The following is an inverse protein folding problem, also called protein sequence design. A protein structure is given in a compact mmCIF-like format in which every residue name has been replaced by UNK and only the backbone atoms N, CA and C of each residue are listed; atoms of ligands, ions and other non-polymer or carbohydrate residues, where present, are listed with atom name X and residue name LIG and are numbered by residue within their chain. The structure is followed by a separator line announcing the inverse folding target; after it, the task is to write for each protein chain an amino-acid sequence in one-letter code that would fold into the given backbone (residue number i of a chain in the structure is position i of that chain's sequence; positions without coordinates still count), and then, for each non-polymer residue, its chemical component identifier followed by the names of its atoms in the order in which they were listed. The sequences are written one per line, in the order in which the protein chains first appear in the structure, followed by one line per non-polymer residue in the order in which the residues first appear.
data_IF_916841880755
#
_entry.id   IF_916841880755
#
_cell.length_a   1.000
_cell.length_b   1.000
_cell.length_c   1.000
_cell.angle_alpha   90.00
_cell.angle_beta   90.00
_cell.angle_gamma   90.00
#
_symmetry.space_group_name_H-M   'P 1'
#
loop_
_entity.id
_entity.type
_entity.pdbx_description
1 polymer ?
#
# COMPACT_ATOMS: atom_id res chain seq x y z
N UNK A 1 -7.05 5.82 6.85
CA UNK A 1 -5.87 6.48 7.04
C UNK A 1 -4.68 5.44 6.69
N UNK A 2 -4.40 5.02 8.11
CA UNK A 2 -3.09 3.71 8.43
C UNK A 2 -3.06 2.88 7.50
N UNK A 3 -4.23 2.14 6.55
CA UNK A 3 -4.22 1.15 5.61
C UNK A 3 -3.43 1.72 4.32
N UNK A 4 -4.08 3.23 3.83
CA UNK A 4 -3.35 3.95 2.64
C UNK A 4 -1.85 3.97 2.64
N UNK A 5 -1.56 5.13 4.00
CA UNK A 5 -0.25 4.97 4.10
C UNK A 5 0.75 3.99 4.35
N UNK A 6 0.50 2.81 5.13
CA UNK A 6 1.13 1.70 5.23
C UNK A 6 1.46 0.73 3.69
N UNK A 7 0.20 1.05 2.73
CA UNK A 7 0.41 0.69 1.62
C UNK A 7 0.97 1.51 0.64
N UNK A 8 1.32 3.06 0.79
CA UNK A 8 1.76 3.83 -0.44
C UNK A 8 1.07 3.52 -1.46
N UNK A 9 -0.44 3.87 -1.56
CA UNK A 9 -1.29 3.95 -2.36
C UNK A 9 -1.04 5.29 -3.29
N UNK A 10 -0.59 5.31 -4.73
CA UNK A 10 -0.61 6.09 -5.27
C UNK A 10 -1.54 6.76 -5.42
N UNK A 11 -3.07 6.61 -5.81
CA UNK A 11 -4.76 7.03 -5.32
C UNK A 11 -5.71 6.89 -4.40
N UNK A 12 -4.94 6.90 -3.37
CA UNK A 12 -5.24 7.10 -1.89
C UNK A 12 -5.19 8.08 -1.57
N UNK A 13 -4.61 9.57 -1.58
CA UNK A 13 -4.42 10.31 -0.99
C UNK A 13 -5.47 11.31 -1.33
N UNK A 14 -6.76 10.99 -1.55
CA UNK A 14 -8.33 11.75 -1.38
C UNK A 14 -7.96 12.48 -2.77
N UNK A 15 -7.32 12.10 -3.84
CA UNK A 15 -7.23 12.09 -5.24
C UNK A 15 -8.19 11.32 -5.85
N UNK A 16 -8.17 9.73 -5.63
CA UNK A 16 -8.77 8.72 -6.56
C UNK A 16 -9.47 7.73 -5.29
N UNK A 17 -9.38 6.57 -5.80
CA UNK A 17 -9.36 4.87 -4.99
C UNK A 17 -9.72 5.29 -3.47
N UNK A 18 -10.64 6.38 -2.97
CA UNK A 18 -11.43 6.71 -1.72
C UNK A 18 -13.27 6.89 -1.85
N UNK A 19 -13.28 5.89 -1.16
CA UNK A 19 -14.95 5.74 -0.45
C UNK A 19 -15.40 6.32 0.71
N UNK A 20 -16.68 7.14 0.09
CA UNK A 20 -16.44 8.29 1.31
C UNK A 20 -18.13 7.66 2.02
N UNK A 21 -18.77 7.76 2.82
CA UNK A 21 -20.44 8.20 3.33
C UNK A 21 -20.86 9.00 4.42
N UNK A 22 -21.88 9.40 3.73
CA UNK A 22 -22.61 10.09 5.04
C UNK A 22 -24.00 9.46 5.32
N UNK A 23 -23.87 9.51 6.65
CA UNK A 23 -25.55 9.06 7.01
C UNK A 23 -26.54 9.87 7.61
N UNK A 24 -27.05 9.88 7.45
CA UNK A 24 -28.51 11.40 7.67
C UNK A 24 -28.29 11.59 9.23
N UNK A 25 -27.98 12.90 9.15
CA UNK A 25 -27.37 14.09 10.24
C UNK A 25 -25.73 13.27 10.98
N UNK A 26 -25.25 12.77 10.06
CA UNK A 26 -23.75 11.80 10.53
C UNK A 26 -22.74 12.97 10.21
N UNK A 27 -21.59 12.07 10.38
CA UNK A 27 -20.04 12.68 10.23
C UNK A 27 -19.85 12.08 8.42
N UNK A 28 -18.97 12.82 7.89
CA UNK A 28 -18.23 11.98 6.88
C UNK A 28 -17.23 10.76 7.64
N UNK A 29 -17.88 9.58 6.61
CA UNK A 29 -17.12 7.96 6.81
C UNK A 29 -16.19 8.07 6.09
N UNK A 30 -15.21 7.49 6.68
CA UNK A 30 -14.38 6.25 5.10
C UNK A 30 -14.32 5.26 5.28
N UNK A 31 -15.37 4.42 5.09
CA UNK A 31 -15.65 2.99 5.56
C UNK A 31 -14.82 1.98 4.64
N UNK A 32 -14.48 2.08 3.62
CA UNK A 32 -14.19 1.08 2.75
C UNK A 32 -12.45 1.84 2.15
N UNK A 33 -11.99 0.90 1.83
CA UNK A 33 -10.57 1.02 0.78
C UNK A 33 -10.83 0.50 0.05
N UNK A 34 -9.97 0.53 -1.66
CA UNK A 34 -10.22 0.52 -2.94
C UNK A 34 -8.87 0.57 -3.52
N UNK A 35 -8.55 -0.39 -4.71
CA UNK A 35 -7.77 -0.02 -5.61
C UNK A 35 -6.84 -0.19 -4.98
N UNK A 36 -5.64 -1.02 -5.10
CA UNK A 36 -4.27 -1.32 -4.52
C UNK A 36 -3.24 -1.93 -5.31
N UNK A 37 -3.67 -2.35 -6.95
CA UNK A 37 -3.00 -2.98 -6.93
C UNK A 37 -1.72 -1.67 -7.77
N UNK A 38 -2.11 -0.54 -7.87
CA UNK A 38 -0.99 0.40 -7.72
C UNK A 38 0.13 1.17 -6.39
N UNK A 39 -0.14 0.14 -5.71
CA UNK A 39 0.84 0.59 -4.36
C UNK A 39 1.86 -0.37 -3.89
N UNK A 40 2.30 -0.05 -2.65
CA UNK A 40 3.61 -1.10 -2.23
C UNK A 40 4.92 -0.73 -3.18
N UNK A 41 4.96 0.55 -4.28
CA UNK A 41 5.93 0.93 -4.97
C UNK A 41 6.01 0.17 -6.28
N UNK A 42 4.98 -0.36 -6.43
CA UNK A 42 4.78 -0.91 -7.60
C UNK A 42 4.36 0.35 -9.50
N UNK A 43 3.89 1.64 -8.67
CA UNK A 43 3.87 2.80 -9.46
C UNK A 43 4.12 3.49 -8.91
N UNK A 44 4.94 4.84 -10.14
CA UNK A 44 5.85 5.78 -9.57
C UNK A 44 4.81 7.09 -10.73
N UNK A 45 4.26 6.81 -11.20
CA UNK A 45 3.01 8.31 -11.67
C UNK A 45 2.83 8.92 -10.44
N UNK A 46 3.29 10.20 -11.06
CA UNK A 46 3.34 11.43 -10.29
C UNK A 46 2.07 11.28 -9.56
N UNK A 47 2.68 12.09 -8.36
CA UNK A 47 2.29 13.33 -7.52
C UNK A 47 3.19 14.39 -7.90
N UNK A 48 3.48 14.89 -8.63
CA UNK A 48 4.19 16.72 -8.75
C UNK A 48 3.18 17.60 -8.01
N UNK A 49 2.35 17.34 -6.79
CA UNK A 49 1.58 18.73 -6.32
C UNK A 49 2.59 18.81 -4.80
N UNK A 50 3.46 18.09 -4.41
CA UNK A 50 4.26 18.26 -3.43
C UNK A 50 5.44 17.36 -2.76
N UNK A 51 6.05 16.69 -3.60
CA UNK A 51 6.99 15.76 -3.83
C UNK A 51 7.17 14.86 -2.52
N UNK A 52 6.37 14.20 -1.81
CA UNK A 52 6.30 12.79 -1.25
C UNK A 52 6.43 11.50 -2.18
N UNK A 53 7.17 10.66 -2.25
CA UNK A 53 7.25 9.39 -3.31
C UNK A 53 6.65 8.28 -2.78
N UNK A 54 5.68 7.43 -3.34
CA UNK A 54 4.84 6.55 -3.50
C UNK A 54 6.07 5.20 -3.66
N UNK A 55 7.02 5.50 -4.44
CA UNK A 55 7.96 4.44 -4.62
C UNK A 55 8.60 4.28 -3.08
N UNK A 56 9.69 3.25 -3.11
CA UNK A 56 10.15 2.58 -1.57
C UNK A 56 9.36 2.39 -0.06
N UNK A 57 9.88 2.27 0.55
CA UNK A 57 8.98 1.20 2.11
C UNK A 57 9.59 2.69 2.88
N UNK A 58 9.88 3.80 2.50
CA UNK A 58 10.09 4.73 3.95
C UNK A 58 9.35 6.08 3.11
N UNK A 59 9.52 6.85 4.30
CA UNK A 59 8.74 8.61 4.21
C UNK A 59 7.34 8.34 3.96
N UNK A 60 6.80 9.40 4.39
CA UNK A 60 5.83 9.91 4.57
C UNK A 60 4.67 9.78 3.05
N UNK A 61 4.03 9.61 2.88
CA UNK A 61 2.88 9.49 1.34
C UNK A 61 1.86 9.96 1.84
N UNK A 62 0.30 9.27 2.85
CA UNK A 62 -0.48 10.21 2.45
C UNK A 62 -0.30 11.15 3.78
N UNK A 63 0.13 11.23 4.76
CA UNK A 63 0.43 12.14 5.82
C UNK A 63 0.94 13.54 5.63
N UNK A 64 1.80 13.89 4.25
CA UNK A 64 2.09 14.53 3.31
C UNK A 64 1.22 14.62 2.30
N UNK A 65 1.10 15.19 1.63
CA UNK A 65 0.33 15.18 0.04
C UNK A 65 -1.11 15.16 -0.23
N UNK A 66 -1.78 15.09 1.31
CA UNK A 66 -3.23 14.96 1.41
C UNK A 66 -4.27 15.95 1.90
N UNK A 67 -4.69 16.96 0.37
CA UNK A 67 -5.83 17.74 1.13
C UNK A 67 -6.50 17.77 2.59
N UNK A 68 -6.29 16.60 2.95
CA UNK A 68 -7.17 16.25 4.27
C UNK A 68 -6.61 15.95 5.09
N UNK A 69 -5.86 15.16 4.90
CA UNK A 69 -4.75 14.64 5.82
C UNK A 69 -3.41 15.28 6.76
N UNK A 70 -3.10 16.01 5.71
CA UNK A 70 -2.29 17.08 6.00
C UNK A 70 -3.17 18.52 7.48
N UNK A 71 -4.37 18.45 7.28
CA UNK A 71 -5.07 19.02 8.23
C UNK A 71 -5.48 18.27 9.47
N UNK A 72 -5.62 16.85 9.27
CA UNK A 72 -5.66 16.17 10.37
C UNK A 72 -4.64 15.76 11.33
N UNK A 73 -3.23 16.31 10.46
CA UNK A 73 -1.82 16.16 11.58
C UNK A 73 -1.73 17.47 12.31
N UNK A 74 -2.18 18.44 12.19
CA UNK A 74 -2.49 19.43 12.85
C UNK A 74 -3.21 19.34 14.46
N UNK A 75 -4.28 18.64 14.48
CA UNK A 75 -4.67 17.98 15.47
C UNK A 75 -4.58 17.35 16.54
N UNK A 76 -3.72 17.26 17.89
CA UNK A 76 -3.00 16.72 18.60
C UNK A 76 -3.90 15.60 18.97
N UNK A 77 -5.16 15.39 19.14
CA UNK A 77 -6.48 14.66 19.57
C UNK A 77 -6.22 13.57 18.22
N UNK A 78 -6.17 13.60 16.79
CA UNK A 78 -6.16 13.17 15.72
C UNK A 78 -4.78 12.16 16.38
N UNK A 79 -3.91 12.93 16.41
CA UNK A 79 -2.16 12.02 16.79
C UNK A 79 -2.92 11.06 17.60
N UNK A 80 -2.72 11.35 18.74
CA UNK A 80 -2.82 10.82 19.76
C UNK A 80 -3.67 9.41 19.28
N UNK A 81 -5.09 9.75 18.98
CA UNK A 81 -5.46 8.40 18.65
C UNK A 81 -4.89 7.39 17.42
N UNK A 82 -4.02 7.88 16.06
CA UNK A 82 -3.34 7.49 15.35
C UNK A 82 -2.75 6.57 16.06
N UNK A 83 -1.75 7.30 16.87
CA UNK A 83 -0.85 6.30 18.11
C UNK A 83 -1.20 5.40 18.37
N UNK A 84 -2.59 5.63 19.26
CA UNK A 84 -2.97 4.66 20.24
C UNK A 84 -3.46 3.46 18.94
N UNK A 85 -4.30 3.91 17.92
CA UNK A 85 -4.65 2.95 17.07
C UNK A 85 -3.94 1.83 16.22
N UNK A 86 -2.54 2.48 15.85
CA UNK A 86 -1.51 1.62 15.02
C UNK A 86 -0.70 1.12 16.34
N UNK A 87 -0.72 1.11 17.45
CA UNK A 87 0.13 0.25 18.46
C UNK A 87 -0.73 -0.72 19.07
N UNK A 88 -2.23 -0.69 18.93
CA UNK A 88 -3.18 -1.72 18.84
C UNK A 88 -2.71 -2.60 17.83
N UNK A 89 -2.77 -2.17 16.79
CA UNK A 89 -2.59 -2.82 15.62
C UNK A 89 -1.58 -3.93 15.01
N UNK A 90 -0.64 -2.76 15.55
CA UNK A 90 0.95 -3.23 15.04
C UNK A 90 1.34 -4.68 15.28
N UNK A 91 0.68 -5.83 16.26
CA UNK A 91 0.94 -7.12 16.66
C UNK A 91 0.26 -7.82 15.57
N UNK A 92 -0.98 -7.15 14.62
CA UNK A 92 -1.28 -8.06 13.55
C UNK A 92 -0.75 -7.73 12.45
N UNK A 93 -0.36 -6.43 12.48
CA UNK A 93 0.27 -5.99 10.93
C UNK A 93 1.40 -6.64 10.86
N UNK A 94 2.33 -7.09 11.72
CA UNK A 94 3.69 -7.48 11.98
C UNK A 94 3.63 -9.38 11.08
N UNK A 95 2.25 -9.52 11.19
CA UNK A 95 2.00 -10.73 10.52
C UNK A 95 2.08 -10.91 9.39
N UNK A 96 1.77 -9.93 8.17
CA UNK A 96 1.92 -9.66 7.19
C UNK A 96 2.68 -9.84 6.50
N UNK A 97 4.06 -10.03 6.71
CA UNK A 97 4.97 -10.48 6.15
C UNK A 97 4.81 -12.41 5.32
N UNK A 98 4.60 -13.15 6.17
CA UNK A 98 3.98 -14.69 6.62
C UNK A 98 2.73 -14.42 5.44
N UNK A 99 1.36 -13.69 6.39
CA UNK A 99 0.33 -13.57 5.07
C UNK A 99 0.75 -13.63 3.62
N UNK A 100 1.32 -13.31 2.94
CA UNK A 100 2.28 -12.89 1.83
C UNK A 100 2.88 -14.05 1.74
N UNK A 101 3.80 -14.34 2.16
CA UNK A 101 4.42 -15.73 1.89
C UNK A 101 3.04 -17.22 1.75
N UNK A 102 2.20 -16.85 2.44
CA UNK A 102 1.12 -17.99 2.75
C UNK A 102 0.40 -17.68 1.51
N UNK A 103 0.09 -16.53 1.20
CA UNK A 103 -0.50 -16.49 -0.17
C UNK A 103 -0.03 -16.28 -1.48
N UNK A 104 0.92 -16.35 -1.59
CA UNK A 104 1.89 -16.91 -2.53
C UNK A 104 2.20 -18.63 -3.15
N UNK A 105 2.18 -19.25 -2.31
CA UNK A 105 2.31 -20.52 -1.51
C UNK A 105 0.78 -20.88 -2.50
N UNK A 106 0.44 -20.62 -2.01
CA UNK A 106 -1.84 -20.77 -2.31
C UNK A 106 -1.71 -20.66 -3.80
N UNK A 107 -0.91 -19.38 -4.60
CA UNK A 107 -1.23 -19.26 -5.69
C UNK A 107 0.33 -19.60 -6.67
N UNK A 108 1.06 -20.89 -6.44
CA UNK A 108 2.30 -21.00 -6.88
C UNK A 108 1.84 -22.07 -8.19
N UNK A 109 0.62 -22.77 -8.43
CA UNK A 109 -0.09 -23.17 -9.84
C UNK A 109 -0.23 -22.46 -10.51
N UNK A 110 -1.31 -21.19 -9.87
CA UNK A 110 -2.05 -20.26 -10.82
C UNK A 110 -0.96 -19.27 -11.77
N UNK A 111 0.12 -19.02 -10.63
CA UNK A 111 1.09 -18.05 -11.41
C UNK A 111 1.95 -18.79 -12.61
N UNK A 112 2.29 -19.95 -12.45
CA UNK A 112 2.74 -20.94 -13.10
C UNK A 112 1.83 -21.13 -14.72
N UNK A 113 0.38 -20.89 -14.07
CA UNK A 113 -0.71 -20.95 -15.74
C UNK A 113 -0.12 -19.95 -16.42
N UNK A 114 -0.52 -18.81 -15.51
CA UNK A 114 -0.42 -17.28 -16.15
C UNK A 114 0.47 -17.45 -16.80
N UNK A 115 1.81 -17.40 -16.37
CA UNK A 115 3.41 -16.61 -17.08
C UNK A 115 3.68 -17.82 -17.76
N UNK A 116 3.02 -19.16 -18.30
CA UNK A 116 3.16 -19.89 -19.06
C UNK A 116 3.11 -19.34 -20.78
N UNK A 117 3.30 -20.04 -21.59
CA UNK A 117 2.97 -19.69 -22.47
C UNK A 117 1.82 -20.02 -23.31
N UNK A 118 1.28 -19.65 -24.31
CA UNK A 118 -0.12 -19.88 -24.94
C UNK A 118 0.31 -21.56 -25.47
N UNK A 119 1.10 -21.75 -26.59
CA UNK A 119 1.50 -23.47 -26.52
C UNK A 119 1.92 -24.27 -25.39
N UNK A 120 2.44 -23.94 -24.24
CA UNK A 120 2.00 -25.01 -23.48
C UNK A 120 0.86 -25.03 -22.71
N UNK A 121 -0.97 -24.27 -23.20
CA UNK A 121 -1.55 -24.22 -22.04
C UNK A 121 -2.05 -22.95 -21.35
N UNK A 122 -0.86 -22.17 -21.08
CA UNK A 122 -1.00 -21.42 -20.24
C UNK A 122 -1.61 -19.74 -21.07
N UNK A 123 -1.83 -19.00 -20.22
CA UNK A 123 -2.43 -17.51 -20.52
C UNK A 123 -1.51 -16.71 -21.35
N UNK A 124 -0.01 -16.81 -21.36
CA UNK A 124 0.46 -16.25 -22.28
C UNK A 124 1.21 -14.81 -21.59
N UNK A 125 0.41 -14.72 -19.84
CA UNK A 125 1.14 -13.18 -19.83
C UNK A 125 3.44 -13.16 -19.57
N UNK A 126 3.10 -12.06 -19.73
CA UNK A 126 4.79 -11.24 -19.32
C UNK A 126 5.08 -11.30 -18.33
N UNK A 127 5.51 -11.71 -16.99
CA UNK A 127 5.88 -11.29 -15.92
C UNK A 127 6.92 -9.80 -16.06
N UNK A 128 7.77 -9.92 -17.12
CA UNK A 128 8.44 -8.69 -17.19
C UNK A 128 8.11 -7.67 -17.95
N UNK A 129 7.04 -7.65 -18.75
CA UNK A 129 6.18 -6.52 -18.95
C UNK A 129 5.66 -5.37 -18.35
N UNK A 130 6.59 -4.18 -18.89
CA UNK A 130 6.46 -2.64 -18.10
C UNK A 130 5.35 -2.29 -18.57
N UNK A 131 4.52 -1.71 -18.30
CA UNK A 131 3.00 -0.90 -18.24
C UNK A 131 2.76 0.04 -17.50
N UNK A 132 2.08 0.71 -17.87
CA UNK A 132 2.11 2.56 -17.66
C UNK A 132 1.79 2.18 -15.82
N UNK A 133 1.03 1.22 -15.64
CA UNK A 133 1.26 1.05 -13.84
C UNK A 133 1.99 0.08 -13.65
N UNK A 134 3.39 0.03 -14.04
CA UNK A 134 4.66 -0.59 -13.26
C UNK A 134 5.60 -0.54 -13.74
N UNK A 135 6.23 0.63 -12.80
CA UNK A 135 7.27 0.75 -12.37
C UNK A 135 8.48 0.16 -12.43
N UNK A 136 8.36 -0.55 -11.66
CA UNK A 136 9.09 -1.72 -11.00
C UNK A 136 9.02 -3.02 -11.94
N UNK A 137 9.99 -3.36 -12.43
CA UNK A 137 9.79 -5.34 -12.86
C UNK A 137 11.10 -5.77 -12.23
N UNK A 138 10.29 -6.63 -11.44
CA UNK A 138 11.72 -7.82 -10.11
C UNK A 138 11.98 -9.21 -11.35
N UNK A 139 11.65 -9.74 -12.59
CA UNK A 139 12.04 -10.64 -12.92
C UNK A 139 11.49 -12.12 -13.20
N UNK A 140 11.15 -12.23 -12.07
CA UNK A 140 10.11 -13.66 -11.59
C UNK A 140 9.39 -13.27 -10.58
N UNK A 141 8.38 -14.22 -10.55
CA UNK A 141 6.84 -14.44 -9.33
C UNK A 141 7.64 -14.55 -8.31
N UNK A 142 8.93 -15.11 -8.15
CA UNK A 142 9.61 -15.49 -6.65
C UNK A 142 10.22 -14.08 -6.35
N UNK A 143 10.58 -13.11 -7.58
CA UNK A 143 11.44 -11.92 -6.82
C UNK A 143 10.29 -10.90 -6.67
N UNK A 144 9.48 -10.67 -7.09
CA UNK A 144 7.96 -9.67 -6.95
C UNK A 144 7.54 -10.14 -5.39
N UNK A 145 7.31 -11.57 -4.84
CA UNK A 145 6.84 -11.93 -3.84
C UNK A 145 8.35 -11.60 -2.71
N UNK A 146 9.31 -11.20 -3.28
CA UNK A 146 10.45 -10.97 -2.30
C UNK A 146 10.08 -9.88 -1.74
N UNK A 147 10.73 -9.05 -3.00
CA UNK A 147 9.76 -7.63 -3.08
C UNK A 147 8.91 -7.02 -2.05
N UNK A 148 7.56 -6.93 -2.40
CA UNK A 148 6.21 -6.94 -1.23
C UNK A 148 6.86 -7.40 -0.25
N UNK A 149 7.37 -8.89 -0.07
CA UNK A 149 7.33 -8.99 1.63
C UNK A 149 8.48 -8.15 2.35
N UNK A 150 9.59 -7.52 1.47
CA UNK A 150 10.95 -6.65 2.08
C UNK A 150 10.41 -5.18 1.95
N UNK A 151 9.44 -4.95 1.08
CA UNK A 151 8.69 -3.58 1.58
C UNK A 151 7.81 -3.26 2.85
N UNK A 152 6.95 -4.71 2.52
CA UNK A 152 5.80 -4.33 3.74
C UNK A 152 6.60 -4.63 5.54
N UNK A 153 7.49 -5.60 5.64
CA UNK A 153 8.78 -5.50 6.36
C UNK A 153 9.01 -4.34 7.06
N UNK A 154 10.02 -3.77 6.20
CA UNK A 154 10.78 -2.46 6.24
C UNK A 154 9.36 -1.28 6.68
N UNK A 155 8.05 -1.27 5.32
CA UNK A 155 7.48 -0.50 5.79
C UNK A 155 6.92 -0.36 7.35
N UNK A 156 6.54 -1.43 7.84
CA UNK A 156 6.00 -1.44 8.88
C UNK A 156 7.11 -1.20 10.23
N UNK A 157 8.03 -1.34 9.67
CA UNK A 157 9.32 -0.76 10.80
C UNK A 157 9.61 1.02 10.72
N UNK A 158 9.61 1.66 9.94
CA UNK A 158 9.59 2.67 8.91
C UNK A 158 8.68 3.24 9.98
N UNK A 159 7.47 3.03 9.93
CA UNK A 159 6.02 3.89 10.18
C UNK A 159 6.25 3.75 11.84
N UNK A 160 6.29 2.14 12.44
CA UNK A 160 6.37 2.10 13.56
C UNK A 160 7.40 3.19 14.56
N UNK A 161 8.38 3.39 13.76
CA UNK A 161 9.23 4.32 14.58
C UNK A 161 8.91 6.18 14.24
N UNK A 162 8.26 6.20 13.29
CA UNK A 162 7.89 7.52 12.68
C UNK A 162 6.80 8.19 13.41
N UNK A 163 5.07 7.37 13.14
CA UNK A 163 4.28 7.26 14.20
C UNK A 163 4.78 7.75 15.27
N UNK A 164 5.37 6.50 16.10
CA UNK A 164 5.74 6.80 17.33
C UNK A 164 6.57 7.97 17.82
N UNK A 165 7.13 8.56 16.98
CA UNK A 165 7.75 10.16 17.37
C UNK A 165 6.68 11.51 16.73
N UNK A 166 5.71 11.02 16.15
CA UNK A 166 4.92 11.92 15.89
C UNK A 166 4.60 13.02 17.27
N UNK A 167 4.60 14.54 17.25
CA UNK A 167 4.44 15.42 18.20
C UNK A 167 2.71 15.79 18.09
#
# INVERSE_FOLDING_TARGET
YIVQELSKNVDGNMRGSCYMAIRRNGKIEQPLVWDFDLAFGNADHITWEQGASSTGWDGWYIKTCSPWFDRFFEDPQFVSELKDRWNELKPQLDKLPNFIKERALMLDDAQTRNFSTKESNGAGWVINKVDWNTSRVSGSYKAEINYLVTFVEKRIGWLDSNINKLN
#
